data_IF_614946233779
#
_entry.id   IF_614946233779
#
_cell.length_a   1.000
_cell.length_b   1.000
_cell.length_c   1.000
_cell.angle_alpha   90.00
_cell.angle_beta   90.00
_cell.angle_gamma   90.00
#
_symmetry.space_group_name_H-M   'P 1'
#
loop_
_entity.id
_entity.type
_entity.pdbx_description
1 polymer ?
#
# COMPACT_ATOMS: atom_id res chain seq x y z
N UNK A 1 13.70 7.57 -7.74
CA UNK A 1 12.78 7.61 -7.40
C UNK A 1 11.43 7.88 -7.64
N UNK A 2 10.33 6.86 -7.86
CA UNK A 2 9.04 6.86 -8.60
C UNK A 2 8.19 8.41 -7.76
N UNK A 3 8.18 9.08 -7.95
CA UNK A 3 7.06 10.46 -7.14
C UNK A 3 5.90 9.46 -7.28
N UNK A 4 5.80 9.58 -5.52
CA UNK A 4 4.52 8.65 -5.91
C UNK A 4 3.35 10.24 -5.32
N UNK A 5 2.38 10.25 -6.28
CA UNK A 5 0.95 10.93 -6.50
C UNK A 5 0.30 11.03 -5.30
N UNK A 6 0.24 12.21 -4.76
CA UNK A 6 -0.69 12.35 -3.47
C UNK A 6 -2.40 11.51 -4.10
N UNK A 7 -2.46 11.46 -5.26
CA UNK A 7 -4.54 11.07 -5.27
C UNK A 7 -4.13 9.49 -5.07
N UNK A 8 -3.06 8.91 -5.46
CA UNK A 8 -2.62 7.51 -5.55
C UNK A 8 -2.68 6.87 -4.27
N UNK A 9 -1.35 7.83 -3.50
CA UNK A 9 -1.08 7.93 -1.58
C UNK A 9 -2.85 7.31 -1.19
N UNK A 10 -3.56 8.29 -1.56
CA UNK A 10 -5.12 8.55 -1.01
C UNK A 10 -5.60 7.26 -1.43
N UNK A 11 -5.54 7.22 -2.71
CA UNK A 11 -6.27 5.90 -3.30
C UNK A 11 -5.89 4.36 -2.59
N UNK A 12 -4.44 4.62 -2.39
CA UNK A 12 -4.00 3.07 -1.38
C UNK A 12 -4.51 3.20 -0.53
N UNK A 13 -4.41 3.86 1.05
CA UNK A 13 -4.69 4.21 1.90
C UNK A 13 -6.60 4.11 2.38
N UNK A 14 -7.17 4.54 1.67
CA UNK A 14 -8.53 4.60 1.95
C UNK A 14 -9.48 3.69 0.97
N UNK A 15 -8.87 2.95 -0.39
CA UNK A 15 -9.60 2.05 -0.96
C UNK A 15 -9.06 0.74 -0.98
N UNK A 16 -7.88 0.75 -1.17
CA UNK A 16 -6.89 -0.19 -1.22
C UNK A 16 -6.96 -1.10 0.39
N UNK A 17 -6.14 -0.11 1.35
CA UNK A 17 -6.05 -0.75 2.49
C UNK A 17 -7.13 -0.71 3.52
N UNK A 18 -7.50 0.19 3.45
CA UNK A 18 -9.30 0.53 4.18
C UNK A 18 -8.23 0.11 5.69
N UNK A 19 -9.71 0.86 6.28
CA UNK A 19 -9.29 0.60 7.87
C UNK A 19 -8.91 -0.60 8.89
N UNK A 20 -8.77 -1.53 7.56
CA UNK A 20 -8.75 -3.14 8.49
C UNK A 20 -6.81 -2.77 7.99
N UNK A 21 -6.70 -2.61 6.66
CA UNK A 21 -5.57 -2.79 6.30
C UNK A 21 -4.76 -1.61 6.99
N UNK A 22 -4.82 -0.37 7.47
CA UNK A 22 -4.20 0.65 8.52
C UNK A 22 -4.39 -0.01 10.22
N UNK A 23 -5.21 -0.69 10.45
CA UNK A 23 -5.20 -1.68 11.42
C UNK A 23 -3.74 -2.58 11.55
N UNK A 24 -3.91 -3.45 10.84
CA UNK A 24 -2.80 -4.85 10.49
C UNK A 24 -1.49 -3.68 10.86
N UNK A 25 -1.50 -2.95 9.79
CA UNK A 25 0.22 -2.04 9.82
C UNK A 25 0.41 -1.90 11.03
N UNK A 26 -0.66 -0.89 11.72
CA UNK A 26 -0.42 -0.47 13.12
C UNK A 26 0.20 -1.58 13.90
N UNK A 27 -0.52 -2.97 13.82
CA UNK A 27 -0.40 -3.81 14.63
C UNK A 27 0.81 -4.48 14.80
N UNK A 28 1.35 -4.83 12.92
CA UNK A 28 2.69 -5.13 13.03
C UNK A 28 4.06 -4.25 13.57
N UNK A 29 3.26 -2.80 13.09
CA UNK A 29 4.69 -2.06 13.20
C UNK A 29 5.13 -1.88 15.07
N UNK A 30 4.08 -2.06 15.94
CA UNK A 30 3.59 -2.60 17.17
C UNK A 30 4.25 -2.94 17.72
N UNK A 31 4.28 -4.56 17.34
CA UNK A 31 4.94 -6.20 17.54
C UNK A 31 5.53 -6.92 16.85
N UNK A 32 5.95 -6.48 15.75
CA UNK A 32 6.74 -7.49 14.74
C UNK A 32 7.94 -5.85 14.57
N UNK A 33 7.65 -4.88 15.26
CA UNK A 33 8.81 -3.49 14.70
C UNK A 33 8.64 -2.97 13.48
N UNK A 34 9.12 -2.14 12.96
CA UNK A 34 9.65 -1.06 12.47
C UNK A 34 9.98 -1.78 10.50
N UNK A 35 11.11 -2.51 10.94
CA UNK A 35 11.51 -3.55 9.60
C UNK A 35 10.67 -4.48 8.85
N UNK A 36 9.69 -5.44 9.70
CA UNK A 36 8.93 -5.65 8.92
C UNK A 36 7.68 -4.92 8.44
N UNK A 37 7.31 -4.13 9.19
CA UNK A 37 6.29 -2.93 9.22
C UNK A 37 6.29 -2.75 7.59
N UNK A 38 7.52 -2.17 7.53
CA UNK A 38 7.69 -1.29 6.30
C UNK A 38 8.09 -2.52 4.93
N UNK A 39 8.84 -3.64 5.15
CA UNK A 39 8.55 -4.53 3.78
C UNK A 39 7.35 -4.74 3.44
N UNK A 40 6.62 -5.10 4.52
CA UNK A 40 4.69 -5.17 4.52
C UNK A 40 4.23 -3.96 3.35
N UNK A 41 4.33 -2.93 4.04
CA UNK A 41 3.51 -2.00 3.53
C UNK A 41 4.53 -1.15 1.97
N UNK A 42 5.81 -1.88 1.34
CA UNK A 42 6.14 -1.98 0.25
C UNK A 42 5.65 -2.60 -0.68
N UNK A 43 5.61 -3.65 0.17
CA UNK A 43 5.01 -5.12 -0.63
C UNK A 43 3.23 -5.01 -0.93
N UNK A 44 2.52 -4.31 -0.37
CA UNK A 44 1.08 -3.59 -0.76
C UNK A 44 1.10 -2.85 -1.43
N UNK A 45 2.40 -1.28 -1.46
CA UNK A 45 2.00 -0.87 -2.18
C UNK A 45 2.54 -1.00 -3.59
N UNK A 46 4.02 -1.81 -4.08
CA UNK A 46 3.91 -2.85 -5.23
C UNK A 46 2.68 -3.18 -5.80
N UNK A 47 2.14 -4.08 -5.04
CA UNK A 47 0.81 -4.85 -5.42
C UNK A 47 -0.15 -3.65 -6.13
N UNK A 48 -0.26 -2.73 -5.13
CA UNK A 48 -1.79 -1.45 -5.42
C UNK A 48 -0.74 -1.09 -6.61
N UNK A 49 0.42 -0.80 -7.16
CA UNK A 49 1.01 -0.16 -8.43
C UNK A 49 0.71 -1.22 -9.56
N UNK A 50 1.24 -2.52 -9.58
CA UNK A 50 0.86 -3.67 -10.31
C UNK A 50 -0.56 -3.36 -11.00
N UNK A 51 -1.70 -3.56 -9.95
CA UNK A 51 -3.07 -3.42 -10.23
C UNK A 51 -3.21 -2.35 -11.08
N UNK A 52 -2.52 -1.40 -10.67
CA UNK A 52 -3.06 -0.21 -11.61
C UNK A 52 -2.40 -0.05 -13.15
N UNK A 53 -1.44 -0.92 -13.16
CA UNK A 53 -0.63 -0.89 -14.60
C UNK A 53 -1.57 -2.14 -15.01
N UNK A 54 -2.28 -3.22 -14.66
CA UNK A 54 -2.88 -4.08 -15.22
C UNK A 54 -4.49 -3.66 -15.45
N UNK A 55 -4.70 -2.30 -15.35
CA UNK A 55 -5.81 -2.03 -16.28
C UNK A 55 -5.82 -0.79 -17.19
N UNK A 56 -4.74 -0.31 -17.50
CA UNK A 56 -4.59 -0.05 -18.95
C UNK A 56 -3.93 -0.72 -20.22
N UNK A 57 -4.79 -2.05 -19.70
CA UNK A 57 -4.52 -3.04 -21.11
C UNK A 57 -5.48 -3.45 -21.72
N UNK A 58 -6.99 -3.13 -21.22
CA UNK A 58 -8.47 -3.64 -21.45
C UNK A 58 -9.28 -2.54 -21.75
N UNK A 59 -8.88 -1.19 -22.68
CA UNK A 59 -9.81 -0.93 -23.19
C UNK A 59 -8.56 -0.46 -24.58
#
# INVERSE_FOLDING_TARGET
YKMVDSQSLRRFVFHFLRQDGVFLLRMVATHAGELPCYELAKTLWNKYCDNKEGKMHDV
#
